data_IF_171814466077
#
_entry.id   IF_171814466077
#
_cell.length_a   1.000
_cell.length_b   1.000
_cell.length_c   1.000
_cell.angle_alpha   90.00
_cell.angle_beta   90.00
_cell.angle_gamma   90.00
#
_symmetry.space_group_name_H-M   'P 1'
#
loop_
_entity.id
_entity.type
_entity.pdbx_description
1 polymer ?
#
# COMPACT_ATOMS: atom_id res chain seq x y z
N UNK A 1 -8.39 4.45 4.31
CA UNK A 1 -7.26 4.76 5.00
C UNK A 1 -6.07 4.05 4.30
N UNK A 2 -6.05 3.38 4.08
CA UNK A 2 -4.74 2.65 3.74
C UNK A 2 -4.18 3.10 1.97
N UNK A 3 -5.29 2.45 1.26
CA UNK A 3 -4.73 3.73 -0.22
C UNK A 3 -5.01 5.55 0.27
N UNK A 4 -5.45 5.88 0.73
CA UNK A 4 -5.45 7.67 1.11
C UNK A 4 -3.63 7.54 1.25
N UNK A 5 -3.35 6.85 2.97
CA UNK A 5 -1.68 7.19 2.97
C UNK A 5 -0.86 6.54 1.93
N UNK A 6 -1.18 5.72 0.97
CA UNK A 6 -0.15 5.33 -0.07
C UNK A 6 -0.54 6.56 -0.94
N UNK A 7 -1.42 7.12 -1.74
CA UNK A 7 -1.58 8.04 -2.55
C UNK A 7 -0.95 9.72 -1.86
N UNK A 8 -1.07 9.39 -0.22
CA UNK A 8 -0.38 10.45 0.06
C UNK A 8 1.30 10.70 0.15
N UNK A 9 1.60 9.60 0.43
CA UNK A 9 2.85 9.25 0.47
C UNK A 9 3.58 9.63 -0.77
N UNK A 10 2.92 9.25 -2.06
CA UNK A 10 3.47 9.93 -3.40
C UNK A 10 3.40 11.57 -3.66
N UNK A 11 2.49 11.64 -3.58
CA UNK A 11 1.90 13.47 -3.50
C UNK A 11 2.84 14.19 -2.70
N UNK A 12 2.98 13.74 -1.38
CA UNK A 12 3.99 14.59 -0.39
C UNK A 12 5.69 14.63 -0.45
N UNK A 13 6.05 14.76 -2.39
CA UNK A 13 7.68 14.77 -2.30
C UNK A 13 7.98 15.54 -1.36
N UNK A 14 9.36 14.98 -0.68
CA UNK A 14 10.06 16.00 0.56
C UNK A 14 9.70 16.43 1.78
N UNK A 15 8.20 15.36 2.05
CA UNK A 15 7.86 15.80 3.39
C UNK A 15 8.57 15.80 4.70
N UNK A 16 9.30 16.96 5.27
CA UNK A 16 10.23 17.01 6.17
C UNK A 16 8.57 17.21 7.43
N UNK A 17 7.62 16.82 7.71
CA UNK A 17 7.20 16.56 8.70
C UNK A 17 5.91 15.04 8.76
N UNK A 18 5.63 14.85 10.08
CA UNK A 18 4.71 13.89 10.03
C UNK A 18 3.06 13.85 9.68
N UNK A 19 2.89 13.24 9.03
CA UNK A 19 1.44 13.15 8.82
C UNK A 19 0.83 11.93 8.69
N UNK A 20 -0.12 11.60 10.18
CA UNK A 20 -0.69 10.44 10.51
C UNK A 20 -2.21 9.91 10.29
N UNK A 21 -2.06 9.54 9.61
CA UNK A 21 -3.40 8.74 9.33
C UNK A 21 -4.16 8.63 10.64
N UNK A 22 -5.02 8.17 11.09
CA UNK A 22 -5.56 7.54 12.24
C UNK A 22 -7.24 7.36 11.90
N UNK A 23 -8.24 6.40 12.53
CA UNK A 23 -9.64 6.70 12.55
C UNK A 23 -10.21 5.90 14.08
N UNK A 24 -11.24 5.23 13.83
CA UNK A 24 -11.84 4.00 14.47
C UNK A 24 -12.35 3.33 14.15
N UNK A 25 -12.87 1.76 14.61
CA UNK A 25 -14.14 1.16 14.48
C UNK A 25 -15.28 1.57 14.83
N UNK A 26 -15.40 2.01 16.05
CA UNK A 26 -16.57 2.67 16.46
C UNK A 26 -16.43 3.97 16.36
N UNK A 27 -17.73 4.67 16.55
CA UNK A 27 -18.11 6.53 16.24
C UNK A 27 -17.70 6.68 17.61
N UNK A 28 -16.82 8.24 17.70
CA UNK A 28 -16.57 8.81 18.72
C UNK A 28 -17.33 9.00 19.83
N UNK A 29 -18.79 8.91 19.79
CA UNK A 29 -19.95 9.19 21.01
C UNK A 29 -20.56 8.10 21.54
N UNK A 30 -19.90 7.01 21.10
CA UNK A 30 -20.49 5.71 21.77
C UNK A 30 -19.42 5.03 22.97
N UNK A 31 -19.85 4.42 23.92
CA UNK A 31 -18.99 3.81 25.01
C UNK A 31 -17.90 2.71 24.25
N UNK A 32 -16.75 2.45 25.18
CA UNK A 32 -15.82 1.63 23.77
C UNK A 32 -15.50 1.80 23.03
N UNK A 33 -15.54 3.15 22.20
CA UNK A 33 -14.92 3.77 21.17
C UNK A 33 -13.32 3.32 21.61
N UNK A 34 -12.54 3.49 20.58
CA UNK A 34 -11.48 3.84 19.92
C UNK A 34 -11.07 4.86 19.37
N UNK A 35 -12.00 5.78 18.98
CA UNK A 35 -11.35 7.27 18.64
C UNK A 35 -10.60 8.37 19.21
N UNK A 36 -11.45 8.12 20.53
CA UNK A 36 -10.36 8.99 21.59
C UNK A 36 -9.13 8.85 21.57
N UNK A 37 -8.97 7.91 22.21
CA UNK A 37 -7.52 7.33 22.20
C UNK A 37 -6.57 7.24 20.86
N UNK A 38 -7.05 6.51 20.12
CA UNK A 38 -6.50 6.77 18.46
C UNK A 38 -6.28 8.42 18.22
N UNK A 39 -7.03 9.14 18.18
CA UNK A 39 -6.59 10.84 18.13
C UNK A 39 -5.78 11.20 18.92
N UNK A 40 -5.71 11.28 19.94
CA UNK A 40 -4.64 11.37 21.15
C UNK A 40 -3.64 11.14 20.85
N UNK A 41 -3.40 9.57 20.72
CA UNK A 41 -1.93 9.30 20.07
C UNK A 41 -1.73 9.67 19.21
N UNK A 42 -2.37 9.72 17.87
CA UNK A 42 -1.87 10.38 16.90
C UNK A 42 -1.08 11.49 16.44
N UNK A 43 -1.77 12.49 17.43
CA UNK A 43 -1.24 13.69 17.76
C UNK A 43 -0.29 13.77 18.71
N UNK A 44 0.23 13.08 19.44
CA UNK A 44 1.21 13.05 20.28
C UNK A 44 2.73 12.38 19.16
N UNK A 45 2.44 10.97 18.35
CA UNK A 45 2.94 10.99 17.38
C UNK A 45 3.63 12.41 16.17
N UNK A 46 2.45 12.46 16.38
CA UNK A 46 3.04 13.81 15.05
C UNK A 46 3.72 15.05 15.85
N UNK A 47 3.72 15.15 16.67
CA UNK A 47 4.20 16.29 17.92
C UNK A 47 5.64 15.61 18.67
N UNK A 48 6.19 14.67 18.17
CA UNK A 48 7.19 14.05 18.78
C UNK A 48 8.31 14.50 17.92
N UNK A 49 9.23 15.20 18.61
CA UNK A 49 10.03 15.59 18.13
C UNK A 49 11.15 15.16 18.90
N UNK A 50 12.41 15.08 17.69
CA UNK A 50 14.03 14.72 18.82
C UNK A 50 15.20 15.78 18.04
N UNK A 51 15.98 16.51 18.66
CA UNK A 51 16.57 16.98 18.33
C UNK A 51 16.01 18.21 17.31
N UNK A 52 15.01 18.51 17.23
CA UNK A 52 14.64 19.80 16.40
C UNK A 52 13.87 18.76 15.47
N UNK A 53 13.64 17.26 14.91
CA UNK A 53 13.40 16.91 13.77
C UNK A 53 12.15 15.93 14.26
N UNK A 54 11.19 16.19 13.57
CA UNK A 54 10.44 14.98 13.71
C UNK A 54 10.48 13.70 13.72
N UNK A 55 10.09 12.47 14.87
CA UNK A 55 10.74 11.27 14.69
C UNK A 55 9.73 10.49 13.88
N UNK A 56 9.17 10.76 13.23
CA UNK A 56 8.45 10.30 11.87
C UNK A 56 8.12 11.17 11.05
N UNK A 57 9.09 11.98 9.58
CA UNK A 57 8.87 12.65 8.69
C UNK A 57 8.48 11.59 7.77
N UNK A 58 7.64 11.18 7.20
CA UNK A 58 6.18 10.16 5.97
C UNK A 58 4.91 10.21 7.27
N UNK A 59 4.39 10.26 5.68
CA UNK A 59 2.83 9.39 6.27
C UNK A 59 2.67 8.33 6.43
N UNK A 60 2.38 8.11 7.77
CA UNK A 60 1.90 7.36 8.10
C UNK A 60 0.36 6.61 8.79
N UNK A 61 0.34 5.66 8.93
CA UNK A 61 -1.21 4.99 9.80
C UNK A 61 -1.20 4.36 11.28
N UNK A 62 -1.63 5.03 11.79
CA UNK A 62 -1.65 5.04 13.65
C UNK A 62 -3.00 3.92 13.93
N UNK A 63 -2.91 3.00 14.51
CA UNK A 63 -4.25 2.26 15.02
C UNK A 63 -3.42 1.37 15.57
N UNK A 64 -3.85 0.84 16.41
CA UNK A 64 -4.26 -0.09 18.08
C UNK A 64 -2.83 -0.17 18.61
N UNK A 65 -2.28 1.25 18.82
CA UNK A 65 -0.52 1.31 19.59
C UNK A 65 0.22 1.05 18.99
N UNK A 66 -0.58 0.48 16.91
CA UNK A 66 1.12 0.23 16.31
C UNK A 66 1.20 1.22 15.10
N UNK A 67 2.24 1.62 15.13
CA UNK A 67 2.84 3.24 13.94
C UNK A 67 3.02 2.52 12.37
N UNK A 68 2.57 2.45 11.75
CA UNK A 68 2.72 1.68 10.42
C UNK A 68 2.66 2.71 9.04
N UNK A 69 4.26 2.76 8.28
CA UNK A 69 4.39 3.27 7.01
C UNK A 69 3.49 3.26 6.19
N UNK A 70 2.59 4.02 5.82
CA UNK A 70 0.90 4.95 5.38
C UNK A 70 1.19 3.50 4.16
N UNK A 71 2.15 3.47 2.57
CA UNK A 71 2.28 2.54 1.65
C UNK A 71 2.27 1.22 1.84
N UNK A 72 2.99 0.54 3.33
CA UNK A 72 3.50 -1.08 3.61
C UNK A 72 2.10 -1.27 4.19
N UNK A 73 0.57 0.04 4.21
CA UNK A 73 -0.40 -0.52 5.02
C UNK A 73 -1.66 -1.84 4.15
N UNK A 74 -2.43 -2.40 4.72
CA UNK A 74 -3.31 -3.28 4.24
C UNK A 74 -4.47 -3.03 5.15
N UNK A 75 -6.03 -2.96 4.69
CA UNK A 75 -6.87 -3.14 5.33
C UNK A 75 -6.84 -4.34 5.44
N UNK A 76 -7.14 -5.31 6.17
CA UNK A 76 -6.82 -6.98 6.39
C UNK A 76 -8.77 -7.79 6.97
N UNK A 77 -9.26 -7.03 7.92
CA UNK A 77 -9.95 -7.30 8.82
C UNK A 77 -11.28 -5.63 9.04
N UNK A 78 -12.21 -6.18 8.56
CA UNK A 78 -13.35 -5.37 8.55
C UNK A 78 -14.12 -5.21 10.21
N UNK A 79 -14.12 -6.29 10.99
CA UNK A 79 -14.75 -6.69 12.31
C UNK A 79 -14.06 -6.68 13.30
N UNK A 80 -13.16 -7.03 13.13
CA UNK A 80 -11.92 -6.37 14.35
C UNK A 80 -11.14 -5.10 14.96
N UNK A 81 -10.65 -4.90 15.90
CA UNK A 81 -9.97 -3.66 15.80
C UNK A 81 -8.73 -4.22 15.61
N UNK A 82 -8.15 -5.02 14.83
CA UNK A 82 -6.99 -5.18 14.37
C UNK A 82 -7.29 -5.49 12.63
N UNK A 83 -7.54 -4.47 12.28
CA UNK A 83 -7.50 -3.65 11.15
C UNK A 83 -6.89 -4.58 9.94
N UNK A 84 -6.02 -3.45 10.36
CA UNK A 84 -4.19 -2.71 9.35
C UNK A 84 -3.35 -3.83 9.82
N UNK A 85 -2.29 -4.54 8.67
CA UNK A 85 -0.92 -4.66 8.47
C UNK A 85 -0.45 -4.60 7.51
N UNK A 86 1.11 -4.32 8.11
CA UNK A 86 2.36 -4.45 7.27
C UNK A 86 2.68 -5.47 7.34
N UNK A 87 2.68 -6.36 5.95
CA UNK A 87 3.48 -7.86 6.04
C UNK A 87 4.89 -7.48 5.28
N UNK A 88 5.19 -6.69 4.77
CA UNK A 88 6.70 -6.59 4.16
C UNK A 88 7.42 -5.44 4.76
N UNK A 89 7.10 -4.71 5.63
CA UNK A 89 7.82 -4.03 6.65
C UNK A 89 7.63 -3.47 7.92
N UNK A 90 8.35 -3.52 8.71
CA UNK A 90 8.22 -3.14 10.16
C UNK A 90 7.62 -2.14 10.90
N UNK A 91 6.86 -1.94 11.69
CA UNK A 91 6.50 -1.54 12.59
C UNK A 91 7.79 -0.13 12.74
N UNK A 92 7.03 0.98 12.78
CA UNK A 92 7.86 2.98 12.84
C UNK A 92 7.91 3.12 14.25
N UNK A 93 6.42 3.28 14.79
CA UNK A 93 6.42 2.90 16.15
C UNK A 93 6.04 1.95 16.87
N UNK A 94 5.59 1.64 18.32
CA UNK A 94 4.65 1.30 19.52
C UNK A 94 4.17 1.90 20.54
N UNK A 95 3.00 2.54 20.77
CA UNK A 95 2.59 3.00 21.76
C UNK A 95 2.14 2.02 23.02
N UNK A 96 3.63 2.01 23.87
CA UNK A 96 3.00 1.18 25.24
C UNK A 96 2.39 2.24 26.34
N UNK A 97 3.10 1.90 27.48
CA UNK A 97 3.28 3.33 28.67
C UNK A 97 3.87 4.70 28.33
N UNK A 98 4.90 4.18 26.89
CA UNK A 98 5.78 5.15 26.51
C UNK A 98 5.51 5.00 25.11
N UNK A 99 5.48 6.09 23.74
CA UNK A 99 6.01 5.87 22.30
C UNK A 99 7.52 5.17 21.96
N UNK A 100 7.38 3.96 21.65
CA UNK A 100 8.92 3.41 21.05
C UNK A 100 9.08 3.34 19.78
N UNK A 101 9.66 4.41 19.12
CA UNK A 101 10.02 4.65 17.67
C UNK A 101 11.50 3.87 17.76
N UNK A 102 11.10 3.18 16.11
CA UNK A 102 11.89 2.16 15.53
C UNK A 102 12.46 3.17 14.31
N UNK A 103 13.53 3.86 14.66
CA UNK A 103 14.19 5.34 13.65
C UNK A 103 15.03 4.93 12.76
N UNK A 104 15.37 3.77 13.24
CA UNK A 104 15.85 2.56 11.72
C UNK A 104 15.22 2.44 10.32
N UNK A 105 14.12 2.41 10.86
CA UNK A 105 12.71 2.38 9.87
C UNK A 105 12.00 3.43 9.12
N UNK A 106 12.18 4.37 9.94
CA UNK A 106 11.74 5.95 9.52
C UNK A 106 12.43 6.42 8.38
N UNK A 107 12.02 7.22 7.60
CA UNK A 107 12.27 8.09 6.84
C UNK A 107 13.47 8.91 7.21
N UNK A 108 14.34 9.53 6.49
CA UNK A 108 15.14 11.15 7.32
C UNK A 108 14.56 12.62 6.50
N UNK A 109 14.52 13.25 7.66
CA UNK A 109 14.18 14.38 6.68
C UNK A 109 15.36 14.70 5.64
N UNK A 110 15.17 15.20 4.80
CA UNK A 110 16.12 16.18 3.80
C UNK A 110 16.21 17.68 3.76
N UNK A 111 16.97 18.13 2.65
CA UNK A 111 16.98 19.68 2.68
C UNK A 111 15.75 20.74 2.01
N UNK A 112 15.56 19.63 1.51
CA UNK A 112 14.57 20.05 -0.27
C UNK A 112 13.11 20.70 0.65
N UNK A 113 12.50 21.10 -0.22
CA UNK A 113 11.02 21.83 0.30
C UNK A 113 10.13 20.87 -0.34
N UNK A 114 9.14 20.75 0.34
CA UNK A 114 7.88 20.08 0.28
C UNK A 114 7.47 20.55 -1.54
N UNK A 115 7.29 19.43 -2.26
CA UNK A 115 6.41 19.56 -3.39
C UNK A 115 5.27 18.53 -3.39
N UNK A 116 4.37 19.23 -3.68
CA UNK A 116 2.95 18.40 -3.80
C UNK A 116 2.41 18.45 -4.78
N UNK A 117 2.04 17.15 -5.57
CA UNK A 117 1.77 16.45 -6.71
C UNK A 117 0.28 15.70 -6.88
N UNK A 118 -1.31 16.85 -6.72
CA UNK A 118 -2.31 16.85 -6.69
C UNK A 118 -2.56 15.66 -7.49
N UNK A 119 -2.40 15.68 -8.78
CA UNK A 119 -2.96 15.02 -9.97
C UNK A 119 -2.24 13.97 -9.72
N UNK A 120 -3.36 12.97 -10.34
CA UNK A 120 -3.35 11.16 -10.26
C UNK A 120 -4.01 11.06 -11.50
N UNK A 121 -3.15 10.15 -12.27
CA UNK A 121 -3.34 9.33 -13.37
C UNK A 121 -4.50 8.15 -13.06
N UNK A 122 -5.72 8.18 -13.35
CA UNK A 122 -7.01 7.44 -13.24
C UNK A 122 -6.95 6.46 -14.66
N UNK A 123 -6.08 6.48 -15.33
CA UNK A 123 -6.07 5.53 -16.39
C UNK A 123 -5.73 4.23 -16.11
N UNK A 124 -6.37 3.27 -14.72
CA UNK A 124 -5.56 2.27 -14.44
C UNK A 124 -6.39 1.14 -14.44
N UNK A 125 -6.50 0.22 -14.57
CA UNK A 125 -6.76 -1.01 -14.15
C UNK A 125 -6.13 -2.06 -13.59
N UNK A 126 -7.05 -3.02 -12.70
CA UNK A 126 -6.39 -3.72 -11.63
C UNK A 126 -7.07 -5.65 -12.41
N UNK A 127 -5.99 -6.33 -13.26
CA UNK A 127 -6.18 -7.15 -13.72
C UNK A 127 -6.03 -8.56 -11.77
N UNK A 128 -7.25 -8.89 -11.94
CA UNK A 128 -6.77 -10.29 -11.02
C UNK A 128 -6.71 -11.75 -11.76
N UNK A 129 -5.75 -12.34 -11.82
CA UNK A 129 -5.83 -13.94 -12.20
C UNK A 129 -6.65 -14.72 -11.59
N UNK A 130 -7.19 -15.86 -11.81
CA UNK A 130 -7.83 -16.77 -11.02
C UNK A 130 -7.95 -18.16 -11.74
N UNK A 131 -7.85 -19.37 -11.44
CA UNK A 131 -8.05 -20.60 -12.52
C UNK A 131 -9.75 -20.30 -12.90
N UNK A 132 -9.76 -20.65 -14.64
CA UNK A 132 -10.86 -20.51 -15.11
C UNK A 132 -10.55 -18.83 -15.94
N UNK A 133 -9.38 -18.24 -15.27
CA UNK A 133 -10.14 -16.83 -16.21
C UNK A 133 -9.87 -17.40 -18.18
N UNK A 134 -10.62 -16.75 -18.41
CA UNK A 134 -10.89 -16.40 -20.04
C UNK A 134 -10.01 -15.22 -20.70
N UNK A 135 -10.08 -15.64 -22.27
CA UNK A 135 -9.16 -15.34 -23.02
C UNK A 135 -9.99 -13.70 -23.46
N UNK A 136 -11.56 -14.01 -23.21
CA UNK A 136 -12.71 -13.03 -23.31
C UNK A 136 -12.33 -12.01 -22.56
N UNK A 137 -11.97 -12.13 -21.36
CA UNK A 137 -11.69 -11.47 -19.63
C UNK A 137 -10.70 -10.78 -19.35
N UNK A 138 -9.86 -11.47 -20.46
CA UNK A 138 -8.83 -10.91 -20.33
C UNK A 138 -8.76 -9.66 -21.33
N UNK A 139 -8.97 -10.15 -22.51
CA UNK A 139 -8.74 -8.93 -23.65
C UNK A 139 -9.48 -7.94 -23.06
N UNK A 140 -11.17 -7.88 -22.70
CA UNK A 140 -11.93 -7.23 -22.01
C UNK A 140 -10.86 -6.20 -21.54
N UNK A 141 -10.11 -6.26 -20.68
CA UNK A 141 -9.70 -5.48 -19.07
C UNK A 141 -8.42 -4.69 -20.00
N UNK A 142 -7.43 -5.76 -20.91
CA UNK A 142 -6.16 -5.20 -21.48
C UNK A 142 -6.97 -3.92 -22.55
N UNK A 143 -7.89 -4.29 -23.35
CA UNK A 143 -8.16 -3.17 -24.48
C UNK A 143 -9.11 -2.18 -24.26
N UNK A 144 -9.33 -2.21 -22.62
CA UNK A 144 -10.36 -1.14 -22.62
C UNK A 144 -9.64 0.26 -22.97
N UNK A 145 -10.51 1.49 -23.91
CA UNK A 145 -9.90 2.18 -24.20
C UNK A 145 -9.23 3.31 -23.28
N UNK A 146 -8.37 3.56 -23.05
CA UNK A 146 -7.74 4.62 -22.45
C UNK A 146 -6.88 3.94 -21.19
N UNK A 147 -6.72 2.69 -20.57
CA UNK A 147 -5.58 1.96 -19.69
C UNK A 147 -4.63 2.51 -20.30
N UNK A 148 -4.25 2.95 -19.33
CA UNK A 148 -2.18 3.16 -19.44
C UNK A 148 -1.83 2.20 -18.60
N UNK A 149 -2.31 1.71 -17.50
CA UNK A 149 -1.43 1.11 -16.83
C UNK A 149 -2.01 -0.32 -16.02
N UNK A 150 -1.73 -1.77 -16.14
CA UNK A 150 -2.30 -2.72 -15.18
C UNK A 150 -2.33 -3.29 -14.05
N UNK A 151 -2.19 -3.47 -13.79
CA UNK A 151 -1.97 -3.81 -11.72
C UNK A 151 -2.47 -5.45 -12.02
N UNK A 152 -0.97 -5.89 -12.75
CA UNK A 152 -1.78 -8.00 -12.86
C UNK A 152 -1.23 -8.34 -11.24
N UNK A 153 -2.27 -8.85 -10.52
CA UNK A 153 -2.58 -9.50 -9.38
C UNK A 153 -1.99 -11.38 -9.89
N UNK A 154 -0.67 -11.45 -9.79
CA UNK A 154 -0.54 -13.27 -9.63
C UNK A 154 -0.66 -13.63 -8.83
N UNK A 155 -0.66 -15.04 -8.96
CA UNK A 155 -0.45 -16.09 -7.39
C UNK A 155 1.14 -16.34 -7.14
N UNK A 156 1.27 -16.63 -5.94
CA UNK A 156 1.66 -16.60 -5.52
C UNK A 156 3.30 -16.01 -5.26
N UNK A 157 4.83 -16.61 -5.72
CA UNK A 157 6.10 -15.69 -5.99
C UNK A 157 5.52 -14.96 -7.36
N UNK A 158 4.48 -14.39 -7.84
CA UNK A 158 4.58 -14.36 -9.28
C UNK A 158 3.92 -14.87 -10.61
N UNK A 159 3.23 -15.44 -10.15
CA UNK A 159 3.13 -16.70 -11.06
C UNK A 159 1.58 -16.65 -11.80
N UNK A 160 1.98 -16.37 -13.82
CA UNK A 160 0.77 -16.08 -14.61
C UNK A 160 0.64 -17.29 -15.00
N UNK A 161 -0.39 -18.05 -15.94
CA UNK A 161 -0.56 -18.71 -17.13
C UNK A 161 0.17 -18.37 -18.05
N UNK A 162 0.68 -19.39 -18.58
CA UNK A 162 2.00 -19.50 -19.69
C UNK A 162 1.26 -19.85 -20.68
N UNK A 163 -0.07 -20.17 -21.25
CA UNK A 163 -0.65 -20.48 -22.45
C UNK A 163 -0.07 -19.40 -23.46
N UNK A 164 0.10 -19.87 -24.75
CA UNK A 164 0.69 -18.77 -25.65
C UNK A 164 -0.27 -17.74 -26.01
N UNK A 165 -1.67 -17.98 -25.79
CA UNK A 165 -2.85 -16.61 -25.73
C UNK A 165 -2.33 -16.12 -24.95
N UNK A 166 -2.39 -16.24 -23.57
CA UNK A 166 -1.96 -15.49 -22.46
C UNK A 166 -1.21 -14.27 -22.62
N UNK A 167 0.29 -14.82 -23.26
CA UNK A 167 1.66 -14.20 -23.18
C UNK A 167 1.34 -13.29 -24.63
N UNK A 168 0.51 -13.70 -25.40
CA UNK A 168 0.57 -12.60 -26.57
C UNK A 168 -0.21 -11.55 -26.42
N UNK A 169 -1.54 -11.76 -25.65
CA UNK A 169 -2.59 -10.36 -25.09
C UNK A 169 -1.54 -9.46 -24.10
N UNK A 170 -0.61 -10.32 -23.37
CA UNK A 170 0.17 -9.32 -22.58
C UNK A 170 1.26 -8.35 -23.43
N UNK A 171 1.63 -8.80 -24.41
CA UNK A 171 2.76 -8.67 -25.00
C UNK A 171 2.22 -7.59 -25.98
N UNK A 172 1.11 -7.80 -26.54
CA UNK A 172 0.10 -6.80 -27.51
C UNK A 172 -0.22 -5.29 -26.19
N UNK A 173 -0.02 -5.47 -25.09
CA UNK A 173 -0.43 -4.69 -24.37
C UNK A 173 0.55 -4.13 -24.13
N UNK A 174 1.68 -4.62 -24.11
CA UNK A 174 3.28 -3.80 -23.66
C UNK A 174 3.22 -2.95 -24.86
N UNK A 175 3.49 -3.71 -26.55
CA UNK A 175 4.06 -3.14 -27.33
C UNK A 175 2.65 -2.01 -27.44
N UNK A 176 1.45 -2.14 -27.30
CA UNK A 176 0.97 -0.92 -27.22
C UNK A 176 0.62 0.77 -26.11
N UNK A 177 1.81 0.39 -25.15
CA UNK A 177 2.46 1.18 -24.54
C UNK A 177 1.78 1.14 -23.21
N UNK A 178 1.10 0.11 -22.92
CA UNK A 178 0.58 -0.08 -21.23
C UNK A 178 1.42 -0.58 -20.78
N UNK A 179 1.93 0.15 -19.18
CA UNK A 179 2.36 -0.04 -18.10
C UNK A 179 1.75 -1.28 -17.32
N UNK A 180 2.74 -2.69 -17.90
CA UNK A 180 1.95 -4.23 -16.76
C UNK A 180 3.04 -3.98 -15.29
N UNK A 181 2.03 -3.78 -14.42
CA UNK A 181 2.98 -4.47 -13.09
C UNK A 181 2.53 -5.58 -12.49
N UNK A 182 3.51 -6.18 -12.32
CA UNK A 182 3.12 -7.76 -11.41
C UNK A 182 2.91 -7.40 -10.30
N UNK A 183 1.93 -8.08 -9.37
CA UNK A 183 1.51 -7.54 -8.14
C UNK A 183 1.54 -8.92 -7.34
N UNK A 184 2.02 -9.49 -6.27
CA UNK A 184 1.06 -10.65 -5.62
C UNK A 184 -0.28 -10.09 -5.50
N UNK A 185 -1.29 -11.76 -5.64
CA UNK A 185 -2.11 -11.93 -4.45
C UNK A 185 -2.17 -12.10 -2.66
N UNK A 186 -0.96 -12.61 -3.03
CA UNK A 186 -0.57 -12.73 -1.33
C UNK A 186 -0.32 -11.33 -0.22
N UNK A 187 -1.13 -11.33 0.71
CA UNK A 187 -0.57 -10.35 1.78
C UNK A 187 1.22 -9.38 2.13
N UNK A 188 1.66 -10.46 1.93
CA UNK A 188 3.16 -10.63 2.51
C UNK A 188 4.25 -11.26 1.46
N UNK A 189 5.28 -11.54 1.47
CA UNK A 189 6.32 -12.33 0.54
C UNK A 189 6.87 -11.37 -0.75
N UNK A 190 7.58 -11.53 -1.16
CA UNK A 190 8.35 -11.00 -2.85
C UNK A 190 8.06 -11.82 -4.23
N UNK A 191 7.83 -10.94 -4.96
CA UNK A 191 7.79 -11.64 -6.62
C UNK A 191 9.32 -12.21 -6.36
N UNK A 192 9.22 -13.41 -6.93
CA UNK A 192 10.29 -14.25 -7.77
C UNK A 192 10.25 -14.47 -9.36
N UNK A 193 10.94 -13.54 -10.08
CA UNK A 193 11.07 -13.83 -11.12
C UNK A 193 12.20 -15.08 -11.63
N UNK A 194 11.49 -15.74 -12.56
CA UNK A 194 12.29 -17.03 -13.65
C UNK A 194 12.68 -18.09 -12.36
N UNK A 195 11.98 -18.55 -11.17
CA UNK A 195 12.28 -19.25 -9.93
C UNK A 195 11.44 -20.44 -10.13
N UNK A 196 10.40 -20.42 -11.00
CA UNK A 196 9.44 -21.43 -11.03
C UNK A 196 8.79 -21.74 -13.04
N UNK A 197 9.21 -23.29 -13.37
CA UNK A 197 8.99 -23.50 -14.35
C UNK A 197 7.46 -23.96 -14.12
N UNK A 198 6.29 -23.67 -15.06
CA UNK A 198 5.00 -24.15 -14.65
C UNK A 198 5.41 -26.13 -14.30
N UNK A 199 4.81 -26.47 -13.39
CA UNK A 199 4.54 -28.03 -13.44
C UNK A 199 3.91 -28.64 -14.23
N UNK A 200 4.53 -29.06 -15.22
CA UNK A 200 3.80 -29.46 -16.60
C UNK A 200 2.65 -30.14 -16.46
N UNK A 201 1.82 -29.82 -17.49
CA UNK A 201 0.24 -30.32 -17.32
C UNK A 201 0.04 -30.14 -18.98
#
# INVERSE_FOLDING_TARGET
MAYTASALSFMLENLNKSVILTGSQLPSGIPRTDAKENLITAIEIASSYRDGVPEVPEVAVYFEYKLYRGNRTHKVNADHFEAFVSANYPLLAEAGVHLKFNRRYCRKINEETLQVHPKLNTNIIVLKLFPGITKATVQAVLKQDKTEAVLLETFGSGNAPTSKWFLDEIEQAINSGQLILNVSQCIGGQLKWGVTKPAGV
#
